data_IF_389111521408
#
_entry.id   IF_389111521408
#
_cell.length_a   1.000
_cell.length_b   1.000
_cell.length_c   1.000
_cell.angle_alpha   90.00
_cell.angle_beta   90.00
_cell.angle_gamma   90.00
#
_symmetry.space_group_name_H-M   'P 1'
#
loop_
_entity.id
_entity.type
_entity.pdbx_description
1 polymer ?
#
# COMPACT_ATOMS: atom_id res chain seq x y z
N UNK A 1 -32.89 14.44 3.12
CA UNK A 1 -33.04 12.11 1.92
C UNK A 1 -32.79 12.49 0.84
N UNK A 2 -32.69 13.77 -0.04
CA UNK A 2 -32.26 13.30 -1.61
C UNK A 2 -30.75 13.39 -1.64
N UNK A 3 -29.44 14.42 -1.08
CA UNK A 3 -28.12 13.92 -0.80
C UNK A 3 -27.47 12.38 -0.49
N UNK A 4 -28.15 11.95 0.19
CA UNK A 4 -27.89 10.65 0.72
C UNK A 4 -28.44 9.59 -0.53
N UNK A 5 -29.25 9.36 -0.80
CA UNK A 5 -29.80 9.12 -2.16
C UNK A 5 -29.09 9.30 -3.50
N UNK A 6 -28.52 10.40 -3.79
CA UNK A 6 -27.40 10.92 -5.10
C UNK A 6 -26.05 10.17 -4.03
N UNK A 7 -25.96 9.95 -3.11
CA UNK A 7 -24.56 9.04 -2.39
C UNK A 7 -24.49 7.92 -2.89
N UNK A 8 -25.31 6.88 -2.07
CA UNK A 8 -25.74 6.05 -2.44
C UNK A 8 -25.20 5.71 -4.10
N UNK A 9 -26.60 6.15 -4.59
CA UNK A 9 -26.21 6.01 -6.43
C UNK A 9 -24.96 6.46 -7.29
N UNK A 10 -24.29 7.11 -6.47
CA UNK A 10 -23.00 7.80 -7.44
C UNK A 10 -21.56 6.87 -7.10
N UNK A 11 -21.88 6.20 -5.75
CA UNK A 11 -21.05 4.90 -5.05
C UNK A 11 -20.86 3.63 -6.13
N UNK A 12 -22.06 3.52 -6.83
CA UNK A 12 -21.86 2.28 -7.82
C UNK A 12 -21.56 2.68 -9.05
N UNK A 13 -21.21 3.90 -9.75
CA UNK A 13 -20.56 3.88 -11.23
C UNK A 13 -19.06 4.05 -10.71
N UNK A 14 -18.16 4.30 -9.74
CA UNK A 14 -17.14 4.52 -9.95
C UNK A 14 -16.31 3.06 -9.72
N UNK A 15 -15.12 3.33 -10.80
CA UNK A 15 -14.00 1.71 -10.47
C UNK A 15 -13.90 1.82 -9.44
N UNK A 16 -13.32 -0.10 -9.04
CA UNK A 16 -12.81 -0.14 -7.84
C UNK A 16 -11.05 -0.42 -8.20
N UNK A 17 -10.20 -0.11 -7.13
CA UNK A 17 -8.98 -0.48 -7.37
C UNK A 17 -8.38 -1.67 -6.83
N UNK A 18 -8.06 -2.34 -7.86
CA UNK A 18 -7.28 -4.13 -7.80
C UNK A 18 -5.77 -3.91 -7.65
N UNK A 19 -5.01 -3.82 -6.33
CA UNK A 19 -3.72 -4.31 -5.99
C UNK A 19 -3.34 -5.52 -6.61
N UNK A 20 -2.93 -5.97 -7.14
CA UNK A 20 -2.50 -7.33 -7.98
C UNK A 20 -1.11 -7.35 -7.03
N UNK A 21 -1.36 -8.01 -6.07
CA UNK A 21 -0.04 -7.90 -5.21
C UNK A 21 0.93 -9.97 -5.67
N UNK A 22 1.87 -9.23 -6.37
CA UNK A 22 2.75 -10.61 -6.74
C UNK A 22 3.56 -10.60 -5.57
N UNK A 23 3.33 -11.92 -4.47
CA UNK A 23 4.70 -12.55 -3.56
C UNK A 23 6.10 -11.95 -4.09
N UNK A 24 6.28 -11.33 -2.54
CA UNK A 24 7.73 -10.99 -2.27
C UNK A 24 7.96 -9.86 -3.06
N UNK A 25 7.62 -9.27 -3.88
CA UNK A 25 7.74 -7.74 -4.56
C UNK A 25 7.44 -6.55 -3.00
N UNK A 26 7.60 -6.55 -2.29
CA UNK A 26 7.62 -6.19 -1.24
C UNK A 26 6.12 -5.40 -0.83
N UNK A 27 5.08 -6.38 -1.36
CA UNK A 27 3.38 -5.64 -1.30
C UNK A 27 2.87 -5.66 -0.20
N UNK A 28 3.41 -6.13 0.89
CA UNK A 28 3.29 -6.16 2.54
C UNK A 28 2.99 -4.83 2.69
N UNK A 29 4.49 -4.16 2.49
CA UNK A 29 4.81 -3.03 2.90
C UNK A 29 3.83 -1.70 1.83
N UNK A 30 3.91 -2.27 0.59
CA UNK A 30 2.97 -1.51 -0.26
C UNK A 30 1.42 -1.30 0.51
N UNK A 31 0.92 -2.28 1.05
CA UNK A 31 -0.52 -2.66 0.67
C UNK A 31 -1.06 -1.49 2.15
N UNK A 32 0.47 -1.81 3.41
CA UNK A 32 -0.27 -1.00 4.28
C UNK A 32 0.42 0.59 3.66
N UNK A 33 0.35 1.13 3.27
CA UNK A 33 0.74 2.81 2.09
C UNK A 33 -0.70 3.04 1.67
N UNK A 34 -1.53 1.71 0.61
CA UNK A 34 -2.52 2.02 -0.24
C UNK A 34 -3.32 1.84 1.02
N UNK A 35 -3.87 1.37 2.05
CA UNK A 35 -4.83 1.55 3.24
C UNK A 35 -5.15 2.68 3.49
N UNK A 36 -4.17 3.34 3.86
CA UNK A 36 -4.22 4.83 3.94
C UNK A 36 -5.39 5.54 3.24
N UNK A 37 -5.05 5.21 1.97
CA UNK A 37 -5.78 6.07 0.77
C UNK A 37 -7.22 5.82 0.89
N UNK A 38 -8.04 4.94 1.40
CA UNK A 38 -9.42 4.13 1.83
C UNK A 38 -9.70 4.06 3.46
N UNK A 39 -11.15 4.24 2.75
CA UNK A 39 -11.74 3.91 4.46
C UNK A 39 -11.71 2.48 5.06
N UNK A 40 -11.67 1.74 5.97
CA UNK A 40 -11.80 0.59 6.35
C UNK A 40 -12.67 -0.22 5.96
N UNK A 41 -13.99 0.17 6.15
CA UNK A 41 -15.35 -0.49 5.55
C UNK A 41 -15.19 -0.59 4.23
N UNK A 42 -14.51 0.30 3.25
CA UNK A 42 -14.36 0.27 2.14
C UNK A 42 -12.91 -0.52 1.30
N UNK A 43 -12.46 -1.44 1.71
CA UNK A 43 -10.84 -2.22 1.34
C UNK A 43 -11.79 -4.07 1.79
N UNK A 44 -11.75 -4.82 1.18
CA UNK A 44 -12.11 -6.25 1.07
C UNK A 44 -10.84 -6.49 2.35
N UNK A 45 -11.44 -7.32 3.09
CA UNK A 45 -10.39 -7.90 4.36
C UNK A 45 -9.61 -9.02 3.54
N UNK A 46 -10.33 -9.84 3.31
CA UNK A 46 -9.66 -11.16 2.79
C UNK A 46 -8.59 -10.51 1.53
N UNK A 47 -7.16 -11.27 1.27
CA UNK A 47 -6.44 -11.37 0.77
C UNK A 47 -5.97 -11.98 0.01
N UNK A 48 -6.15 -13.66 -0.17
CA UNK A 48 -6.30 -14.50 -0.31
C UNK A 48 -7.49 -15.58 -0.78
N UNK A 49 -6.94 -16.47 -1.72
CA UNK A 49 -9.10 -16.91 -2.14
C UNK A 49 -9.19 -17.82 -1.09
N UNK A 50 -8.80 -18.87 -0.62
CA UNK A 50 -8.85 -19.38 0.65
C UNK A 50 -9.91 -18.47 1.86
N UNK A 51 -9.31 -16.99 1.64
CA UNK A 51 -10.23 -16.69 2.78
C UNK A 51 -12.00 -16.00 2.31
N UNK A 52 -12.32 -16.07 0.91
CA UNK A 52 -13.20 -15.85 0.55
C UNK A 52 -13.76 -17.26 0.69
N UNK A 53 -15.04 -16.69 1.57
CA UNK A 53 -16.43 -17.98 1.61
C UNK A 53 -17.36 -18.09 1.06
N UNK A 54 -17.86 -16.31 0.52
CA UNK A 54 -18.74 -16.12 -0.03
C UNK A 54 -18.14 -15.01 -0.99
N UNK A 55 -18.63 -15.78 -2.74
CA UNK A 55 -18.11 -14.52 -3.82
C UNK A 55 -19.31 -13.50 -4.04
N UNK A 56 -20.75 -13.79 -3.68
CA UNK A 56 -22.05 -13.27 -3.81
C UNK A 56 -21.61 -12.01 -3.05
N UNK A 57 -22.05 -12.41 -1.40
CA UNK A 57 -21.45 -11.71 -0.38
C UNK A 57 -19.98 -10.17 -0.73
N UNK A 58 -19.01 -10.88 -1.26
CA UNK A 58 -18.25 -10.20 -1.46
C UNK A 58 -18.79 -9.24 -2.65
N UNK A 59 -18.60 -9.51 -3.44
CA UNK A 59 -19.67 -8.60 -5.05
C UNK A 59 -20.34 -7.67 -4.20
N UNK A 60 -21.50 -8.04 -3.40
CA UNK A 60 -22.55 -7.53 -3.30
C UNK A 60 -21.94 -5.84 -2.16
N UNK A 61 -20.75 -6.20 -1.53
CA UNK A 61 -20.54 -5.30 -1.03
C UNK A 61 -19.98 -3.98 -1.07
N UNK A 62 -19.77 -4.41 -2.58
CA UNK A 62 -18.86 -3.09 -3.91
C UNK A 62 -17.73 -2.28 -2.92
N UNK A 63 -17.13 -3.28 -2.13
CA UNK A 63 -15.54 -2.63 -2.11
C UNK A 63 -14.66 -1.71 -3.19
N UNK A 64 -14.47 -0.91 -2.40
CA UNK A 64 -13.70 0.48 -3.33
C UNK A 64 -12.05 -0.04 -3.64
N UNK A 65 -11.48 -0.85 -2.67
CA UNK A 65 -10.48 -1.23 -2.98
C UNK A 65 -10.05 -3.19 -2.65
N UNK A 66 -9.75 -3.62 -3.41
CA UNK A 66 -9.03 -5.04 -3.45
C UNK A 66 -7.69 -5.49 -3.29
N UNK A 67 -6.90 -5.93 -3.09
CA UNK A 67 -5.86 -6.21 -2.31
C UNK A 67 -5.44 -7.71 -2.12
N UNK A 68 -4.40 -8.26 -2.59
CA UNK A 68 -3.92 -9.45 -2.20
C UNK A 68 -3.67 -10.56 -3.16
N UNK A 69 -3.26 -11.52 -2.78
CA UNK A 69 -2.85 -12.58 -3.64
C UNK A 69 -3.90 -13.44 -5.03
N UNK A 70 -5.28 -12.58 -5.29
CA UNK A 70 -5.86 -12.98 -6.79
C UNK A 70 -5.83 -13.43 -8.07
N UNK A 71 -4.46 -13.17 -8.38
CA UNK A 71 -3.59 -12.76 -9.84
C UNK A 71 -4.22 -12.11 -10.84
N UNK A 72 -3.71 -11.70 -11.63
CA UNK A 72 -3.97 -10.85 -12.84
C UNK A 72 -5.62 -10.64 -13.20
N UNK A 73 -6.09 -11.55 -13.80
CA UNK A 73 -7.20 -11.64 -13.84
C UNK A 73 -8.41 -12.13 -13.01
N UNK A 74 -8.00 -13.00 -11.98
CA UNK A 74 -9.10 -13.07 -11.29
C UNK A 74 -10.32 -11.77 -10.76
N UNK A 75 -9.36 -10.88 -9.95
CA UNK A 75 -10.03 -10.26 -9.20
C UNK A 75 -11.40 -9.69 -9.85
N UNK A 76 -11.88 -9.61 -11.07
CA UNK A 76 -12.82 -9.20 -11.65
C UNK A 76 -13.81 -10.75 -11.73
N UNK A 77 -13.90 -11.59 -10.88
CA UNK A 77 -14.67 -12.69 -9.80
C UNK A 77 -15.18 -11.43 -8.71
N UNK A 78 -14.32 -10.98 -8.21
CA UNK A 78 -14.77 -10.16 -6.49
C UNK A 78 -15.68 -8.65 -6.89
N UNK A 79 -15.74 -8.32 -7.90
CA UNK A 79 -16.21 -7.33 -8.41
C UNK A 79 -17.09 -7.18 -10.20
N UNK A 80 -18.29 -6.61 -9.63
CA UNK A 80 -19.16 -6.31 -11.18
C UNK A 80 -17.94 -4.55 -11.52
N UNK A 81 -17.64 -4.11 -10.69
CA UNK A 81 -17.05 -2.47 -11.25
C UNK A 81 -15.47 -2.78 -12.17
N UNK A 82 -15.45 -2.06 -12.92
CA UNK A 82 -14.41 -1.70 -13.41
C UNK A 82 -13.28 -1.54 -12.61
N UNK A 83 -12.19 -2.25 -12.97
CA UNK A 83 -10.89 -2.10 -11.94
C UNK A 83 -9.91 -1.45 -12.55
N UNK A 84 -9.46 -0.37 -11.90
CA UNK A 84 -8.43 0.44 -11.76
C UNK A 84 -7.29 -0.34 -11.11
N UNK A 85 -6.57 -0.98 -11.78
CA UNK A 85 -5.19 -1.92 -11.44
C UNK A 85 -3.54 -1.19 -11.37
N UNK A 86 -3.36 -1.71 -10.15
CA UNK A 86 -2.09 -1.09 -9.63
C UNK A 86 -1.18 -2.68 -9.00
N UNK A 87 0.03 -2.31 -9.43
CA UNK A 87 1.06 -4.16 -8.88
C UNK A 87 2.33 -3.17 -8.88
N UNK A 88 3.11 -3.83 -8.62
CA UNK A 88 4.73 -3.77 -8.04
C UNK A 88 5.37 -5.36 -8.82
N UNK A 89 6.65 -4.70 -9.68
CA UNK A 89 7.37 -6.02 -10.36
C UNK A 89 8.51 -6.03 -9.47
N UNK A 90 9.50 -6.72 -9.40
CA UNK A 90 10.67 -7.11 -9.02
C UNK A 90 12.01 -7.40 -9.55
N UNK A 91 12.79 -7.45 -9.79
CA UNK A 91 13.97 -8.33 -10.85
C UNK A 91 13.80 -9.21 -10.28
N UNK A 92 13.71 -10.07 -11.53
CA UNK A 92 13.75 -12.04 -11.96
C UNK A 92 14.78 -12.42 -10.41
N UNK A 93 15.76 -12.01 -10.29
CA UNK A 93 16.97 -12.54 -9.14
C UNK A 93 17.05 -12.71 -8.16
N UNK A 94 16.57 -11.10 -7.63
CA UNK A 94 15.97 -10.91 -6.52
C UNK A 94 14.93 -11.74 -6.13
N UNK A 95 13.62 -11.86 -6.90
CA UNK A 95 12.64 -12.25 -6.11
C UNK A 95 13.16 -13.66 -6.32
N UNK A 96 13.77 -14.04 -7.28
CA UNK A 96 13.91 -15.60 -6.80
C UNK A 96 14.83 -16.51 -5.45
N UNK A 97 15.82 -14.98 -5.54
CA UNK A 97 16.81 -15.53 -4.68
C UNK A 97 15.13 -14.96 -2.89
N UNK A 98 14.45 -14.32 -3.06
CA UNK A 98 13.45 -13.92 -1.71
C UNK A 98 13.01 -15.02 -1.75
N UNK A 99 11.91 -15.56 -2.73
CA UNK A 99 11.49 -16.70 -2.38
C UNK A 99 11.73 -17.82 -1.74
N UNK A 100 13.25 -18.04 -2.56
CA UNK A 100 14.12 -19.28 -1.46
C UNK A 100 14.41 -18.75 -0.15
N UNK A 101 14.51 -17.46 0.26
CA UNK A 101 15.21 -17.48 1.29
C UNK A 101 13.50 -17.13 2.49
N UNK A 102 12.70 -17.11 1.95
CA UNK A 102 11.22 -17.19 2.63
C UNK A 102 11.05 -18.88 2.45
N UNK A 103 10.96 -19.81 2.08
CA UNK A 103 10.54 -20.72 1.91
C UNK A 103 11.26 -21.35 3.03
N UNK A 104 12.85 -21.32 3.11
CA UNK A 104 14.14 -21.48 4.11
C UNK A 104 13.54 -21.14 5.35
N UNK A 105 12.87 -20.26 5.83
CA UNK A 105 12.75 -19.68 6.99
C UNK A 105 11.54 -19.95 7.64
N UNK A 106 9.96 -19.91 6.60
CA UNK A 106 8.68 -19.94 6.85
C UNK A 106 8.31 -21.66 7.10
N UNK A 107 8.53 -22.39 8.18
CA UNK A 107 8.30 -23.71 8.35
C UNK A 107 6.61 -24.41 7.66
N UNK A 108 5.86 -23.10 7.72
CA UNK A 108 4.41 -23.64 7.02
C UNK A 108 4.12 -23.59 5.07
N UNK A 109 6.07 -23.62 4.80
CA UNK A 109 5.69 -23.54 2.99
C UNK A 109 5.97 -24.51 2.65
N UNK A 110 5.21 -25.27 1.67
CA UNK A 110 4.54 -26.70 1.46
C UNK A 110 6.67 -27.47 1.10
N UNK A 111 7.60 -26.44 0.71
CA UNK A 111 8.41 -27.50 0.68
C UNK A 111 9.69 -26.78 1.31
N UNK A 112 9.61 -26.69 2.25
CA UNK A 112 10.10 -25.87 3.71
C UNK A 112 11.31 -27.17 3.83
N UNK A 113 10.81 -28.19 5.18
CA UNK A 113 11.27 -29.83 5.09
C UNK A 113 12.24 -30.31 4.36
N UNK A 114 11.46 -30.25 2.86
CA UNK A 114 12.69 -30.56 1.75
C UNK A 114 13.61 -29.81 1.92
N UNK A 115 13.53 -28.11 1.82
CA UNK A 115 15.26 -27.14 1.62
C UNK A 115 16.00 -27.74 2.56
N UNK A 116 15.55 -27.21 3.82
CA UNK A 116 15.95 -27.77 5.44
C UNK A 116 16.78 -28.70 5.21
N UNK A 117 15.69 -29.80 5.60
CA UNK A 117 16.22 -31.04 5.34
C UNK A 117 17.40 -31.85 4.53
N UNK A 118 17.45 -31.55 3.12
CA UNK A 118 18.35 -31.93 2.25
C UNK A 118 19.67 -30.39 2.39
N UNK A 119 19.26 -29.42 3.22
CA UNK A 119 20.14 -28.39 3.38
C UNK A 119 20.59 -27.70 1.29
N UNK A 120 19.25 -27.45 0.75
CA UNK A 120 19.72 -27.17 -0.66
C UNK A 120 19.66 -25.71 -0.83
N UNK A 121 20.95 -25.80 -1.69
CA UNK A 121 21.52 -24.18 -2.04
C UNK A 121 20.44 -23.88 -2.71
N UNK A 122 21.08 -22.14 -3.01
CA UNK A 122 20.35 -21.86 -3.66
C UNK A 122 20.41 -21.79 -5.35
N UNK A 123 21.66 -22.85 -5.69
CA UNK A 123 21.71 -23.34 -7.20
C UNK A 123 21.08 -24.68 -7.11
N UNK A 124 20.57 -25.05 -5.87
CA UNK A 124 19.64 -26.33 -6.35
C UNK A 124 18.48 -26.23 -5.95
N UNK A 125 18.28 -25.43 -5.67
CA UNK A 125 16.80 -25.11 -5.25
C UNK A 125 16.12 -24.52 -6.99
N UNK A 126 17.28 -23.78 -7.60
CA UNK A 126 16.54 -23.47 -8.65
C UNK A 126 16.70 -24.35 -10.02
N UNK A 127 17.11 -25.83 -9.82
CA UNK A 127 16.91 -27.08 -10.36
C UNK A 127 16.35 -28.19 -10.15
N UNK A 128 15.87 -28.09 -8.98
CA UNK A 128 15.41 -29.14 -7.99
C UNK A 128 14.06 -29.45 -8.46
N UNK A 129 13.28 -30.69 -9.16
CA UNK A 129 12.03 -30.89 -9.97
C UNK A 129 10.82 -30.34 -9.31
N UNK A 130 10.71 -31.00 -7.45
CA UNK A 130 9.65 -29.93 -7.00
C UNK A 130 10.08 -28.77 -6.35
N UNK A 131 11.20 -27.48 -6.85
CA UNK A 131 11.38 -26.61 -6.36
C UNK A 131 11.03 -25.55 -7.50
N UNK A 132 11.54 -25.83 -8.62
CA UNK A 132 12.21 -24.96 -9.58
C UNK A 132 11.03 -24.17 -10.41
N UNK A 133 9.60 -24.87 -10.29
CA UNK A 133 8.67 -24.04 -10.63
C UNK A 133 7.75 -23.27 -9.80
N UNK A 134 8.22 -23.19 -8.46
CA UNK A 134 8.20 -21.83 -7.74
C UNK A 134 8.54 -20.66 -8.05
N UNK A 135 9.79 -20.55 -8.90
CA UNK A 135 10.51 -19.38 -9.22
C UNK A 135 10.37 -19.46 -10.56
N UNK A 136 9.79 -20.27 -11.38
CA UNK A 136 9.99 -19.70 -12.84
C UNK A 136 8.82 -19.47 -13.66
N UNK A 137 9.07 -17.88 -14.25
CA UNK A 137 8.53 -17.34 -14.91
C UNK A 137 6.98 -16.60 -13.88
N UNK A 138 7.27 -16.23 -12.54
CA UNK A 138 6.33 -16.41 -11.48
C UNK A 138 5.19 -14.93 -11.90
N UNK A 139 6.04 -13.56 -12.40
CA UNK A 139 5.72 -12.70 -12.71
C UNK A 139 4.72 -12.50 -13.42
N UNK A 140 4.93 -13.32 -14.71
CA UNK A 140 4.22 -13.68 -15.97
C UNK A 140 2.90 -14.42 -15.58
N UNK A 141 3.64 -15.71 -15.04
CA UNK A 141 1.81 -16.33 -14.60
C UNK A 141 1.07 -16.03 -13.49
N UNK A 142 1.35 -15.12 -12.79
CA UNK A 142 0.75 -14.08 -11.54
C UNK A 142 -0.19 -13.23 -12.46
N UNK A 143 0.53 -12.33 -13.59
CA UNK A 143 -0.60 -11.77 -13.97
C UNK A 143 -1.01 -12.12 -15.27
N UNK A 144 -0.76 -13.15 -15.96
CA UNK A 144 -1.53 -13.80 -16.94
C UNK A 144 -3.11 -14.90 -16.29
N UNK A 145 -2.59 -14.97 -15.12
CA UNK A 145 -3.92 -15.96 -14.44
C UNK A 145 -5.16 -15.31 -14.53
N UNK A 146 -6.39 -15.93 -14.92
CA UNK A 146 -7.85 -15.77 -14.94
C UNK A 146 -8.23 -16.83 -14.75
N UNK A 147 -9.55 -16.63 -14.16
CA UNK A 147 -10.34 -18.51 -14.23
C UNK A 147 -10.88 -18.55 -15.31
N UNK A 148 -11.03 -17.82 -16.36
CA UNK A 148 -11.56 -18.19 -17.95
C UNK A 148 -10.43 -18.58 -18.65
N UNK A 149 -9.29 -17.85 -19.08
CA UNK A 149 -8.34 -17.73 -19.93
C UNK A 149 -7.03 -18.68 -19.49
N UNK A 150 -6.73 -18.95 -18.56
CA UNK A 150 -5.23 -19.52 -17.94
C UNK A 150 -5.26 -19.64 -16.44
N UNK A 151 -6.25 -20.57 -16.33
CA UNK A 151 -6.57 -21.23 -14.77
C UNK A 151 -4.94 -22.41 -14.35
N UNK A 152 -4.53 -22.14 -15.71
CA UNK A 152 -3.34 -23.72 -15.19
C UNK A 152 -1.76 -22.69 -13.72
N UNK A 153 -2.42 -21.32 -14.02
CA UNK A 153 -1.22 -20.57 -13.23
C UNK A 153 -1.79 -20.56 -11.56
N UNK A 154 -2.46 -21.13 -11.13
CA UNK A 154 -3.29 -21.96 -9.63
C UNK A 154 -2.09 -22.69 -9.10
N UNK A 155 -1.24 -23.56 -9.43
CA UNK A 155 -0.50 -24.60 -8.78
C UNK A 155 0.58 -23.79 -8.38
N UNK A 156 1.22 -22.54 -8.65
CA UNK A 156 1.74 -21.41 -7.77
C UNK A 156 1.88 -21.10 -7.37
N UNK A 157 0.18 -21.01 -6.66
CA UNK A 157 -0.10 -19.55 -5.93
C UNK A 157 -1.55 -20.11 -4.77
N UNK A 158 -1.95 -21.22 -4.62
CA UNK A 158 -3.06 -21.56 -4.20
C UNK A 158 -3.05 -22.99 -3.66
N UNK A 159 -3.35 -23.57 -2.56
CA UNK A 159 -2.85 -24.72 -2.38
C UNK A 159 -4.17 -25.98 -2.84
N UNK A 160 -3.35 -26.90 -2.84
CA UNK A 160 -4.45 -28.54 -3.55
C UNK A 160 -5.68 -27.71 -2.37
N UNK A 161 -5.78 -27.58 -1.45
CA UNK A 161 -7.42 -27.32 -0.62
C UNK A 161 -8.22 -26.31 -1.10
N UNK A 162 -7.18 -25.29 -1.98
CA UNK A 162 -7.77 -24.23 -2.31
C UNK A 162 -8.35 -24.29 -4.18
N UNK A 163 -7.49 -25.17 -4.71
CA UNK A 163 -7.57 -25.27 -5.97
C UNK A 163 -9.11 -25.87 -6.16
N UNK A 164 -9.37 -27.61 -5.08
CA UNK A 164 -10.32 -27.89 -5.48
C UNK A 164 -11.58 -26.80 -4.74
N UNK A 165 -11.06 -25.87 -3.87
CA UNK A 165 -12.99 -25.12 -3.82
C UNK A 165 -12.91 -24.32 -4.79
N UNK A 166 -11.70 -23.55 -5.51
CA UNK A 166 -12.29 -22.93 -6.90
C UNK A 166 -11.86 -23.62 -8.05
N UNK A 167 -12.26 -24.86 -7.90
CA UNK A 167 -12.42 -25.80 -9.13
C UNK A 167 -14.11 -25.63 -9.54
N UNK A 168 -14.99 -25.08 -9.49
CA UNK A 168 -16.27 -24.90 -9.58
C UNK A 168 -16.26 -23.70 -10.92
N UNK A 169 -15.24 -23.02 -10.36
CA UNK A 169 -15.09 -21.17 -11.32
C UNK A 169 -14.20 -21.92 -12.53
N UNK A 170 -13.53 -22.58 -12.58
CA UNK A 170 -13.42 -22.71 -13.58
C UNK A 170 -13.73 -23.15 -14.71
N UNK A 171 -13.64 -22.78 -15.89
CA UNK A 171 -13.67 -23.31 -17.47
C UNK A 171 -13.27 -24.18 -17.97
N UNK A 172 -13.49 -25.74 -17.51
CA UNK A 172 -12.99 -26.79 -18.02
C UNK A 172 -12.77 -26.77 -19.70
N UNK A 173 -13.17 -26.05 -20.17
CA UNK A 173 -12.85 -26.18 -21.45
C UNK A 173 -11.49 -25.27 -22.12
N UNK A 174 -10.65 -24.69 -21.48
CA UNK A 174 -10.14 -23.60 -21.88
C UNK A 174 -8.71 -23.86 -22.48
N UNK A 175 -8.21 -23.79 -23.16
CA UNK A 175 -6.54 -23.75 -23.84
C UNK A 175 -5.50 -23.75 -22.72
N UNK A 176 -4.93 -24.86 -22.59
CA UNK A 176 -3.58 -24.53 -21.95
C UNK A 176 -2.56 -23.47 -22.55
N UNK A 177 -1.65 -22.65 -22.52
CA UNK A 177 -1.58 -21.54 -22.75
C UNK A 177 0.08 -21.71 -22.67
N UNK A 178 0.52 -21.44 -23.88
CA UNK A 178 1.97 -21.58 -23.88
C UNK A 178 2.64 -20.24 -23.17
N UNK A 179 3.67 -20.52 -22.94
CA UNK A 179 4.17 -19.51 -21.47
C UNK A 179 4.45 -17.93 -22.30
N UNK A 180 4.88 -18.26 -23.86
CA UNK A 180 4.67 -17.22 -24.89
C UNK A 180 3.40 -16.41 -24.83
N UNK A 181 2.47 -16.98 -24.84
CA UNK A 181 0.79 -16.88 -24.59
C UNK A 181 0.44 -16.05 -23.19
N UNK A 182 0.98 -16.43 -22.22
CA UNK A 182 1.22 -16.10 -20.33
C UNK A 182 2.08 -14.70 -20.33
N UNK A 183 3.08 -14.31 -21.49
CA UNK A 183 3.83 -13.57 -21.54
C UNK A 183 2.89 -12.34 -21.96
N UNK A 184 2.19 -12.58 -23.37
CA UNK A 184 1.78 -11.91 -24.02
C UNK A 184 0.31 -10.68 -23.44
N UNK A 185 0.09 -12.10 -22.54
CA UNK A 185 -1.31 -11.31 -21.39
C UNK A 185 -0.67 -10.82 -20.42
N UNK A 186 0.68 -10.99 -19.69
CA UNK A 186 0.91 -10.40 -18.57
C UNK A 186 1.11 -8.64 -18.65
N UNK A 187 2.19 -8.58 -20.23
CA UNK A 187 2.44 -7.29 -20.73
C UNK A 187 1.07 -6.64 -20.77
N UNK A 188 0.32 -7.44 -21.62
CA UNK A 188 -1.51 -6.44 -21.99
C UNK A 188 -2.22 -6.05 -21.11
N UNK A 189 -1.87 -6.93 -19.52
CA UNK A 189 -2.19 -6.21 -18.59
C UNK A 189 -1.21 -5.27 -17.89
N UNK A 190 0.08 -5.21 -17.98
CA UNK A 190 0.80 -4.21 -17.30
C UNK A 190 0.25 -2.95 -18.40
N UNK A 191 -0.06 -2.93 -19.41
CA UNK A 191 -0.52 -1.46 -20.57
C UNK A 191 -1.50 -1.40 -20.34
N UNK A 192 -2.31 -2.07 -19.57
CA UNK A 192 -3.84 -1.35 -19.24
C UNK A 192 -4.26 -0.61 -17.59
N UNK A 193 -2.86 -1.25 -17.11
CA UNK A 193 -2.71 -0.80 -15.89
C UNK A 193 -2.51 0.44 -15.59
N UNK A 194 -3.72 1.21 -14.78
CA UNK A 194 -3.78 2.40 -13.87
C UNK A 194 -1.75 2.73 -13.53
N UNK A 195 -1.32 1.83 -13.05
CA UNK A 195 -0.22 2.25 -11.96
C UNK A 195 0.72 0.45 -12.35
N UNK A 196 2.00 0.96 -12.55
CA UNK A 196 2.88 -0.37 -11.73
C UNK A 196 3.97 0.06 -11.14
N UNK A 197 4.78 -0.62 -10.01
CA UNK A 197 6.35 0.55 -9.93
C UNK A 197 6.97 -1.14 -9.99
N UNK A 198 8.69 -0.32 -9.83
CA UNK A 198 9.54 -1.40 -10.03
C UNK A 198 10.31 -1.28 -8.62
N UNK A 199 10.38 -2.29 -8.15
CA UNK A 199 10.88 -2.25 -6.62
C UNK A 199 12.25 -2.00 -6.80
N UNK A 200 13.40 -1.73 -7.53
CA UNK A 200 14.96 -1.31 -7.40
C UNK A 200 14.57 0.33 -7.04
N UNK A 201 13.41 0.84 -7.77
CA UNK A 201 13.40 2.28 -7.96
C UNK A 201 12.31 2.71 -6.61
N UNK A 202 11.88 2.28 -5.60
CA UNK A 202 10.87 2.06 -4.82
C UNK A 202 10.09 3.44 -4.37
N UNK A 203 10.82 4.37 -4.32
CA UNK A 203 10.37 5.85 -3.83
C UNK A 203 10.24 6.29 -4.95
N UNK A 204 10.81 6.36 -6.36
CA UNK A 204 10.21 7.02 -7.21
C UNK A 204 8.91 6.29 -7.94
N UNK A 205 9.19 4.99 -7.73
CA UNK A 205 7.61 4.66 -8.17
C UNK A 205 6.43 4.95 -6.90
N UNK A 206 6.53 5.49 -5.60
CA UNK A 206 5.88 5.96 -5.02
C UNK A 206 5.50 7.55 -4.96
N UNK A 207 6.71 8.03 -5.68
CA UNK A 207 6.14 9.66 -6.47
C UNK A 207 5.49 9.30 -7.69
N UNK A 208 5.27 8.45 -7.93
CA UNK A 208 4.70 8.77 -9.48
C UNK A 208 3.08 7.81 -9.11
N UNK A 209 3.39 6.95 -8.23
CA UNK A 209 1.91 6.76 -7.99
C UNK A 209 1.07 7.74 -7.05
N UNK A 210 1.72 8.46 -6.49
CA UNK A 210 1.11 9.88 -5.81
C UNK A 210 0.52 11.04 -6.81
N UNK A 211 1.71 11.08 -7.77
CA UNK A 211 1.29 11.78 -8.89
C UNK A 211 -0.44 11.33 -9.50
N UNK A 212 -0.43 10.07 -9.73
CA UNK A 212 -1.14 9.31 -11.00
C UNK A 212 -2.88 9.17 -9.98
N UNK A 213 -2.40 9.53 -8.70
CA UNK A 213 -3.52 9.41 -7.50
C UNK A 213 -3.81 10.67 -7.20
N UNK A 214 -3.57 11.33 -7.27
CA UNK A 214 -3.51 12.89 -6.97
C UNK A 214 -3.50 12.69 -5.38
N UNK A 215 -2.30 12.09 -5.12
CA UNK A 215 -2.27 11.80 -3.33
C UNK A 215 -1.05 13.14 -3.11
N UNK A 216 -1.07 13.26 -1.15
CA UNK A 216 0.24 13.71 -1.19
C UNK A 216 0.86 13.12 -1.52
N UNK A 217 2.99 13.21 -1.36
CA UNK A 217 3.63 13.18 -1.10
C UNK A 217 3.46 11.95 0.04
N UNK A 218 4.04 10.37 0.38
CA UNK A 218 3.60 9.60 0.82
C UNK A 218 4.59 9.68 1.86
N UNK A 219 5.48 10.55 2.01
CA UNK A 219 6.33 11.10 3.27
C UNK A 219 7.75 9.78 3.45
N UNK A 220 8.41 9.26 4.48
CA UNK A 220 9.41 8.57 4.87
C UNK A 220 8.75 7.11 4.96
N UNK A 221 9.24 6.17 3.92
CA UNK A 221 9.49 5.00 4.05
C UNK A 221 10.19 4.50 4.97
N UNK A 222 9.65 3.83 6.03
CA UNK A 222 10.58 2.18 6.87
C UNK A 222 10.52 1.61 6.49
N UNK A 223 11.75 1.50 5.67
CA UNK A 223 11.57 -0.11 5.52
C UNK A 223 12.16 -0.99 6.13
N UNK A 224 11.76 -1.52 7.58
CA UNK A 224 11.59 -2.73 7.94
C UNK A 224 12.13 -4.18 7.65
N UNK A 225 11.90 -4.52 6.14
CA UNK A 225 11.85 -5.78 5.73
C UNK A 225 13.45 -5.86 4.67
N UNK A 226 13.99 -4.64 5.00
CA UNK A 226 15.24 -4.85 4.09
C UNK A 226 16.45 -5.95 4.62
N UNK A 227 16.65 -7.24 3.74
CA UNK A 227 17.81 -7.71 4.20
C UNK A 227 18.96 -6.99 4.28
N UNK A 228 19.88 -6.94 5.56
CA UNK A 228 20.87 -6.35 6.59
C UNK A 228 21.87 -6.32 5.14
N UNK A 229 21.88 -7.25 4.67
CA UNK A 229 23.31 -7.49 3.66
C UNK A 229 22.32 -8.44 2.10
N UNK A 230 22.70 -7.79 1.07
CA UNK A 230 22.18 -8.52 -0.05
C UNK A 230 22.88 -9.26 -0.17
N UNK A 231 22.35 -10.78 -0.08
CA UNK A 231 23.26 -11.63 -0.59
C UNK A 231 24.05 -11.80 -1.99
N UNK A 232 24.83 -12.46 -1.99
CA UNK A 232 25.82 -12.90 -3.05
C UNK A 232 25.00 -14.13 -3.91
N UNK A 233 25.22 -13.65 -4.89
CA UNK A 233 24.33 -14.53 -5.98
C UNK A 233 25.72 -14.87 -6.99
N UNK A 234 25.91 -16.00 -6.99
CA UNK A 234 26.95 -16.91 -8.02
C UNK A 234 26.17 -16.63 -9.49
N UNK A 235 27.37 -16.72 -10.25
CA UNK A 235 26.96 -16.30 -11.86
C UNK A 235 26.42 -17.34 -12.21
N UNK A 236 26.67 -19.10 -11.63
CA UNK A 236 26.02 -19.68 -11.91
C UNK A 236 24.51 -19.90 -11.60
N UNK A 237 24.33 -19.74 -10.65
CA UNK A 237 22.97 -19.64 -9.87
C UNK A 237 22.03 -18.07 -10.76
N UNK A 238 22.87 -16.82 -10.94
CA UNK A 238 22.07 -16.15 -11.76
C UNK A 238 21.51 -16.37 -13.12
N UNK A 239 22.53 -17.04 -13.80
CA UNK A 239 22.36 -17.61 -15.47
C UNK A 239 20.82 -18.57 -14.73
N UNK A 240 21.09 -19.62 -14.47
CA UNK A 240 19.84 -20.66 -13.73
C UNK A 240 18.63 -19.89 -13.69
N UNK A 241 18.45 -18.69 -12.75
CA UNK A 241 17.77 -18.13 -12.96
C UNK A 241 17.28 -17.51 -14.21
N UNK A 242 18.05 -16.66 -15.06
CA UNK A 242 17.40 -16.09 -15.97
C UNK A 242 17.43 -17.06 -17.22
N UNK A 243 17.65 -18.50 -17.26
CA UNK A 243 17.08 -19.49 -17.81
C UNK A 243 15.61 -20.03 -17.90
N UNK A 244 15.43 -19.79 -16.35
CA UNK A 244 14.41 -20.73 -15.93
C UNK A 244 13.25 -19.42 -16.14
N UNK A 245 13.65 -18.54 -16.27
CA UNK A 245 12.73 -16.88 -16.28
C UNK A 245 13.15 -15.79 -17.12
N UNK A 246 12.96 -16.49 -18.40
CA UNK A 246 13.35 -15.51 -19.60
C UNK A 246 12.41 -14.78 -19.86
N UNK A 247 10.59 -15.52 -19.67
CA UNK A 247 9.82 -14.21 -19.88
C UNK A 247 9.24 -13.51 -18.92
N UNK A 248 9.72 -13.91 -17.63
CA UNK A 248 9.49 -13.04 -16.64
C UNK A 248 11.15 -11.18 -16.48
N UNK A 249 12.04 -12.11 -17.36
CA UNK A 249 13.02 -10.93 -18.01
C UNK A 249 12.76 -9.88 -18.94
N UNK A 250 11.92 -10.53 -19.91
CA UNK A 250 11.70 -9.94 -20.69
C UNK A 250 10.62 -8.97 -20.22
N UNK A 251 9.09 -8.99 -19.34
CA UNK A 251 7.99 -8.59 -18.50
C UNK A 251 9.10 -7.27 -18.04
N UNK A 252 10.51 -7.70 -17.11
CA UNK A 252 10.81 -6.50 -16.35
C UNK A 252 11.35 -5.62 -16.80
N UNK A 253 12.50 -6.07 -17.88
CA UNK A 253 12.62 -5.02 -18.71
C UNK A 253 11.88 -3.76 -19.90
N UNK A 254 10.80 -4.68 -20.25
CA UNK A 254 9.27 -3.89 -20.54
C UNK A 254 9.75 -2.75 -19.11
N UNK A 255 8.82 -3.31 -18.73
CA UNK A 255 8.24 -2.79 -17.20
C UNK A 255 9.49 -1.38 -16.72
N UNK A 256 10.54 -1.75 -16.60
CA UNK A 256 11.54 -0.74 -16.25
C UNK A 256 11.64 0.56 -17.22
N UNK A 257 11.81 -0.02 -19.05
CA UNK A 257 11.61 1.17 -20.14
C UNK A 257 10.53 2.01 -19.62
N UNK A 258 9.12 1.71 -19.81
CA UNK A 258 7.89 2.03 -19.85
C UNK A 258 7.66 2.77 -18.38
N UNK A 259 8.38 2.39 -17.31
CA UNK A 259 8.41 3.03 -15.93
C UNK A 259 9.16 4.19 -16.33
N UNK A 260 10.35 4.35 -16.52
CA UNK A 260 11.39 5.63 -17.19
C UNK A 260 10.63 6.15 -17.70
N UNK A 261 10.00 6.11 -18.49
CA UNK A 261 8.96 7.06 -19.67
C UNK A 261 7.90 7.93 -18.72
N UNK A 262 7.13 6.91 -18.12
CA UNK A 262 6.00 7.07 -17.06
C UNK A 262 6.77 8.85 -16.48
N UNK A 263 8.03 7.93 -15.52
CA UNK A 263 8.71 9.07 -14.63
C UNK A 263 9.13 10.26 -14.95
N UNK A 264 9.79 10.39 -16.51
CA UNK A 264 10.24 11.44 -16.82
C UNK A 264 9.05 12.09 -17.64
N UNK A 265 7.72 11.89 -18.18
CA UNK A 265 6.60 12.16 -18.12
C UNK A 265 6.08 12.81 -16.74
N UNK A 266 6.12 12.35 -15.81
CA UNK A 266 5.61 13.18 -14.54
C UNK A 266 6.42 14.42 -14.29
N UNK A 267 8.12 13.95 -13.93
CA UNK A 267 8.56 15.66 -14.14
C UNK A 267 8.54 16.28 -15.12
N UNK A 268 8.58 16.34 -16.46
CA UNK A 268 8.05 17.09 -17.33
C UNK A 268 6.70 18.18 -16.91
N UNK A 269 6.00 16.97 -16.54
CA UNK A 269 4.29 17.53 -16.26
C UNK A 269 4.30 18.53 -14.89
N UNK A 270 5.47 18.18 -13.57
CA UNK A 270 5.47 19.27 -12.91
C UNK A 270 6.81 20.09 -12.89
N UNK A 271 6.94 20.86 -13.91
CA UNK A 271 8.39 21.32 -14.51
C UNK A 271 9.23 21.27 -13.58
N UNK A 272 10.05 19.61 -13.62
CA UNK A 272 10.94 19.01 -13.37
C UNK A 272 12.11 17.88 -14.20
N UNK A 273 13.08 17.81 -13.72
CA UNK A 273 13.91 17.33 -14.57
C UNK A 273 14.70 15.91 -13.65
N UNK A 274 15.26 15.23 -14.13
CA UNK A 274 16.14 13.85 -13.60
C UNK A 274 17.20 14.44 -12.79
N UNK A 275 17.64 15.85 -12.64
CA UNK A 275 18.46 16.05 -11.85
C UNK A 275 17.63 16.58 -10.26
N UNK A 276 16.50 17.00 -10.24
CA UNK A 276 15.77 17.69 -9.30
C UNK A 276 15.95 16.89 -8.09
N UNK A 277 16.16 17.48 -6.66
CA UNK A 277 16.00 16.57 -5.39
C UNK A 277 15.24 16.59 -5.33
N UNK A 278 15.05 15.12 -4.24
CA UNK A 278 14.22 14.57 -3.73
C UNK A 278 12.90 15.59 -2.83
N UNK A 279 13.64 16.66 -2.96
CA UNK A 279 12.76 17.31 -1.47
C UNK A 279 12.27 18.28 -2.78
N UNK A 280 12.22 18.60 -3.96
CA UNK A 280 11.44 19.88 -4.97
C UNK A 280 10.56 18.49 -5.78
N UNK A 281 10.86 17.47 -6.12
CA UNK A 281 10.05 16.80 -6.33
C UNK A 281 8.78 16.42 -5.58
N UNK A 282 8.84 15.88 -4.42
CA UNK A 282 7.56 15.82 -3.07
C UNK A 282 7.04 17.39 -3.01
N UNK A 283 7.68 18.28 -3.18
CA UNK A 283 7.12 19.92 -2.65
C UNK A 283 6.35 20.03 -4.39
N UNK A 284 6.70 19.64 -5.32
CA UNK A 284 5.68 19.82 -6.89
C UNK A 284 4.94 18.69 -6.33
N UNK A 285 5.00 17.65 -6.51
CA UNK A 285 3.55 16.49 -5.97
C UNK A 285 2.54 17.11 -4.88
N UNK A 286 3.02 17.48 -3.69
CA UNK A 286 2.05 18.36 -2.80
C UNK A 286 1.61 19.43 -3.41
N UNK A 287 1.98 19.98 -4.31
CA UNK A 287 1.09 21.09 -5.11
C UNK A 287 0.13 20.38 -6.20
N UNK A 288 0.66 19.73 -6.86
CA UNK A 288 -0.34 19.13 -8.22
C UNK A 288 -1.50 18.53 -6.87
N UNK A 289 -1.14 17.74 -6.04
CA UNK A 289 -2.10 16.75 -5.01
C UNK A 289 -3.32 18.07 -4.82
N UNK A 290 -2.73 19.29 -3.83
CA UNK A 290 -3.28 20.18 -3.38
C UNK A 290 -4.42 20.89 -4.46
N UNK A 291 -3.93 21.28 -5.86
CA UNK A 291 -4.90 21.91 -6.63
C UNK A 291 -6.26 20.88 -7.77
N UNK A 292 -5.50 19.77 -7.40
CA UNK A 292 -6.41 18.45 -8.07
C UNK A 292 -7.60 18.43 -6.83
N UNK A 293 -7.11 18.34 -5.59
CA UNK A 293 -8.18 18.05 -4.71
C UNK A 293 -8.90 19.18 -4.09
N UNK A 294 -8.76 20.39 -4.42
CA UNK A 294 -9.40 21.82 -4.43
C UNK A 294 -9.94 21.89 -5.19
N UNK A 295 -10.44 21.21 -6.58
CA UNK A 295 -11.27 21.53 -7.33
C UNK A 295 -12.29 20.13 -7.30
N UNK A 296 -12.05 19.41 -6.98
CA UNK A 296 -13.34 18.16 -6.66
C UNK A 296 -13.71 17.60 -5.64
N UNK A 297 -13.81 18.28 -4.59
CA UNK A 297 -14.00 18.16 -3.16
C UNK A 297 -15.10 19.44 -2.38
N UNK A 298 -16.20 19.51 -1.33
CA UNK A 298 -16.69 19.86 -1.47
C UNK A 298 -15.96 20.67 0.24
N UNK A 299 -15.66 21.64 0.53
CA UNK A 299 -15.26 21.86 1.68
C UNK A 299 -15.52 21.75 2.84
N UNK A 300 -15.67 20.84 3.35
CA UNK A 300 -16.50 21.10 5.20
C UNK A 300 -16.65 22.06 5.92
N UNK A 301 -17.88 21.85 6.17
CA UNK A 301 -18.18 23.38 7.35
C UNK A 301 -17.47 22.84 8.78
N UNK A 302 -17.85 21.64 9.32
CA UNK A 302 -17.01 20.79 10.65
C UNK A 302 -16.49 19.42 9.94
N UNK A 303 -15.57 19.33 10.94
CA UNK A 303 -14.69 17.28 10.72
C UNK A 303 -14.91 16.66 11.75
N UNK A 304 -15.25 15.17 11.89
CA UNK A 304 -15.14 14.42 13.01
C UNK A 304 -14.42 13.18 11.94
N UNK A 305 -13.25 13.15 11.96
CA UNK A 305 -12.35 12.57 11.81
C UNK A 305 -12.00 11.29 12.84
N UNK A 306 -12.08 9.84 12.68
CA UNK A 306 -11.41 8.87 13.20
C UNK A 306 -10.39 8.10 12.28
N UNK A 307 -9.74 7.35 12.79
CA UNK A 307 -8.68 6.70 12.25
C UNK A 307 -9.03 5.38 11.21
N UNK A 308 -10.20 5.16 11.43
CA UNK A 308 -10.99 3.98 10.42
C UNK A 308 -11.02 5.08 9.09
N UNK A 309 -11.54 6.14 8.71
CA UNK A 309 -11.34 7.01 7.64
C UNK A 309 -10.17 6.80 6.51
N UNK A 310 -10.47 7.51 5.58
CA UNK A 310 -9.12 7.59 5.01
C UNK A 310 -8.33 8.95 5.20
N UNK A 311 -7.00 8.32 5.43
CA UNK A 311 -6.07 9.82 5.77
C UNK A 311 -5.14 10.32 4.88
N UNK A 312 -5.00 11.59 4.47
CA UNK A 312 -4.64 12.34 3.85
C UNK A 312 -3.50 12.91 4.61
N UNK A 313 -2.32 13.12 4.39
CA UNK A 313 -0.90 13.47 4.82
C UNK A 313 0.03 12.93 5.33
N UNK A 314 1.02 12.37 6.01
CA UNK A 314 2.42 12.54 6.28
C UNK A 314 2.79 11.45 7.05
N UNK A 315 3.70 10.21 7.20
CA UNK A 315 4.57 9.64 8.45
C UNK A 315 3.28 9.13 9.78
N UNK A 316 2.38 8.34 9.11
CA UNK A 316 1.79 7.51 10.04
C UNK A 316 1.13 5.91 9.65
N UNK A 317 1.57 5.43 10.87
CA UNK A 317 1.55 3.83 10.69
C UNK A 317 0.04 3.55 9.75
N UNK A 318 -0.08 2.15 9.58
CA UNK A 318 -1.21 1.27 9.63
C UNK A 318 -2.53 1.77 10.77
N UNK A 319 -3.37 1.57 10.43
CA UNK A 319 -4.62 1.65 11.43
C UNK A 319 -4.38 0.41 12.34
N UNK A 320 -4.32 0.78 13.57
CA UNK A 320 -4.60 -0.62 15.12
C UNK A 320 -6.25 0.00 15.23
N UNK A 321 -6.32 -1.26 16.06
CA UNK A 321 -8.04 -1.71 16.52
C UNK A 321 -7.61 -2.03 17.84
N UNK A 322 -8.96 -1.11 18.49
CA UNK A 322 -9.09 -1.50 20.01
C UNK A 322 -9.85 -1.59 20.52
N UNK A 323 -10.32 -3.06 20.96
CA UNK A 323 -11.27 -3.92 21.19
C UNK A 323 -12.01 -3.20 22.21
N UNK A 324 -11.60 -2.45 23.21
CA UNK A 324 -12.32 -2.09 24.15
C UNK A 324 -13.48 -0.83 23.69
N UNK A 325 -12.78 0.17 22.75
CA UNK A 325 -13.58 1.13 22.63
C UNK A 325 -14.22 1.43 21.10
N UNK A 326 -13.80 0.03 20.55
CA UNK A 326 -14.60 -0.38 18.93
C UNK A 326 -14.25 0.54 18.26
N UNK A 327 -12.86 0.92 18.26
CA UNK A 327 -12.25 2.21 17.51
C UNK A 327 -11.17 1.87 16.91
N UNK A 328 -10.71 2.53 15.63
CA UNK A 328 -9.32 2.63 15.18
C UNK A 328 -8.19 3.97 15.84
N UNK A 329 -7.11 3.38 15.63
CA UNK A 329 -5.99 4.33 16.13
C UNK A 329 -4.97 4.47 15.27
N UNK A 330 -3.86 5.14 14.88
CA UNK A 330 -2.81 5.17 14.61
C UNK A 330 -1.57 5.65 15.11
N UNK A 331 0.13 5.15 15.13
CA UNK A 331 0.33 6.01 15.78
C UNK A 331 1.43 6.82 14.52
N UNK A 332 1.97 7.89 15.18
CA UNK A 332 2.51 9.17 14.22
C UNK A 332 4.14 8.47 14.37
N UNK A 333 4.76 8.74 12.70
CA UNK A 333 6.01 7.91 12.35
C UNK A 333 6.24 7.52 11.41
N UNK A 334 7.69 7.33 10.57
CA UNK A 334 8.47 6.83 11.66
C UNK A 334 9.73 8.11 11.73
N UNK A 335 9.27 9.25 11.49
CA UNK A 335 10.26 10.41 11.54
C UNK A 335 9.19 11.29 13.09
N UNK A 336 10.31 12.17 12.97
CA UNK A 336 9.37 13.29 14.12
C UNK A 336 8.71 14.30 14.05
N UNK A 337 8.16 14.11 12.59
CA UNK A 337 6.85 15.08 11.90
C UNK A 337 5.62 14.38 11.05
N UNK A 338 5.04 14.60 11.61
CA UNK A 338 3.35 14.19 11.08
C UNK A 338 2.79 14.76 10.62
N UNK A 339 2.06 15.02 9.96
CA UNK A 339 0.75 16.23 8.88
C UNK A 339 -0.21 14.93 8.92
N UNK A 340 -1.70 15.84 8.74
CA UNK A 340 -2.69 15.77 8.03
C UNK A 340 -3.39 16.42 7.77
N UNK A 341 -4.25 16.30 6.79
CA UNK A 341 -4.76 17.02 5.30
C UNK A 341 -6.18 17.61 5.32
N UNK A 342 -6.78 18.30 6.43
CA UNK A 342 -8.60 18.38 5.63
C UNK A 342 -8.85 19.64 4.89
N UNK A 343 -10.20 19.33 4.26
CA UNK A 343 -10.37 20.62 3.35
C UNK A 343 -11.88 21.18 4.16
N UNK A 344 -11.75 22.46 4.60
CA UNK A 344 -12.80 22.90 5.07
C UNK A 344 -12.95 24.39 4.31
N UNK A 345 -14.03 24.81 5.08
CA UNK A 345 -14.56 26.65 4.55
C UNK A 345 -13.46 27.35 5.08
N UNK A 346 -13.48 28.63 5.05
CA UNK A 346 -12.35 29.21 5.79
C UNK A 346 -13.29 29.96 7.13
N UNK A 347 -12.90 29.24 8.03
CA UNK A 347 -13.74 30.14 9.56
C UNK A 347 -12.64 29.98 10.53
N UNK A 348 -12.68 30.68 11.86
CA UNK A 348 -12.26 30.54 13.14
C UNK A 348 -13.05 28.75 13.49
N UNK A 349 -12.19 27.92 13.96
CA UNK A 349 -12.05 26.64 14.22
C UNK A 349 -11.88 26.47 16.07
N UNK A 350 -12.22 25.45 16.70
CA UNK A 350 -11.45 24.89 17.83
C UNK A 350 -11.71 23.56 17.13
N UNK A 351 -10.24 22.95 17.33
CA UNK A 351 -9.91 21.74 16.92
C UNK A 351 -9.68 20.98 18.34
N UNK A 352 -10.32 19.60 18.48
CA UNK A 352 -10.07 18.66 19.51
C UNK A 352 -9.62 17.18 18.56
N UNK A 353 -8.11 17.20 20.05
CA UNK A 353 -7.17 15.68 19.32
C UNK A 353 -7.44 14.98 20.42
N UNK A 354 -7.81 13.66 20.20
CA UNK A 354 -7.53 12.52 20.98
C UNK A 354 -6.69 11.70 20.91
N UNK A 355 -5.41 11.91 21.94
CA UNK A 355 -4.32 10.91 21.89
C UNK A 355 -4.59 9.64 23.12
N UNK A 356 -4.29 8.86 22.76
CA UNK A 356 -4.78 7.60 23.10
C UNK A 356 -3.31 6.76 23.69
N UNK A 357 -2.19 7.17 23.59
CA UNK A 357 -0.97 7.01 24.17
C UNK A 357 -0.31 7.55 23.27
N UNK A 358 1.36 7.95 24.24
CA UNK A 358 2.67 8.49 24.11
C UNK A 358 3.92 7.58 24.37
N UNK A 359 5.40 7.71 23.70
CA UNK A 359 6.84 7.46 24.48
C UNK A 359 6.42 7.59 25.85
N UNK A 360 6.20 8.62 26.37
CA UNK A 360 6.49 9.23 27.77
C UNK A 360 5.07 10.57 27.71
N UNK A 361 5.25 10.95 28.79
CA UNK A 361 4.18 12.54 29.43
C UNK A 361 5.48 13.38 28.93
N UNK A 362 6.31 13.42 29.20
CA UNK A 362 7.24 14.43 28.58
C UNK A 362 7.53 15.20 27.36
N UNK A 363 7.07 13.77 26.34
CA UNK A 363 7.20 14.19 25.08
C UNK A 363 5.44 14.95 24.13
N UNK A 364 4.28 14.40 25.16
CA UNK A 364 3.51 15.17 25.13
C UNK A 364 3.77 16.77 25.40
N UNK A 365 4.27 17.04 26.29
CA UNK A 365 4.26 18.87 27.07
C UNK A 365 5.20 18.95 25.86
N UNK A 366 6.13 18.53 25.51
CA UNK A 366 6.74 19.10 24.42
C UNK A 366 6.42 18.77 23.37
N UNK A 367 5.12 18.32 22.84
CA UNK A 367 4.42 18.10 21.82
C UNK A 367 4.20 20.03 20.40
N UNK A 368 4.67 19.45 19.95
CA UNK A 368 4.25 21.08 18.79
C UNK A 368 3.47 20.78 18.24
N UNK A 369 2.06 21.70 17.61
CA UNK A 369 1.27 21.80 17.06
C UNK A 369 1.37 22.59 15.48
N UNK A 370 0.93 23.07 14.14
CA UNK A 370 1.11 23.46 13.30
C UNK A 370 -0.13 23.69 12.30
N UNK A 371 -1.25 24.86 12.17
CA UNK A 371 -1.74 24.83 11.14
C UNK A 371 -1.42 25.32 9.49
N UNK A 372 -0.83 24.82 9.15
CA UNK A 372 -0.26 25.25 7.51
C UNK A 372 0.83 25.67 8.07
N UNK A 373 1.76 25.06 8.56
CA UNK A 373 3.56 25.42 8.92
C UNK A 373 3.54 26.66 9.87
N UNK A 374 2.26 26.97 10.51
CA UNK A 374 2.10 28.50 11.54
C UNK A 374 2.22 27.52 13.05
N UNK A 375 2.82 27.52 13.73
CA UNK A 375 3.23 27.12 15.21
C UNK A 375 1.82 27.83 16.22
N UNK A 376 0.60 26.68 16.62
CA UNK A 376 0.32 26.83 17.41
C UNK A 376 -0.01 26.59 18.62
N UNK A 377 -0.80 27.46 19.76
CA UNK A 377 -0.36 26.66 21.20
C UNK A 377 -1.68 25.61 21.24
N UNK A 378 -1.71 24.88 22.51
CA UNK A 378 -2.44 24.48 22.69
C UNK A 378 -2.88 23.75 24.14
N UNK A 379 -3.99 23.29 24.86
CA UNK A 379 -3.98 23.36 26.02
C UNK A 379 -4.81 21.61 26.46
N UNK A 380 -4.54 21.28 27.17
CA UNK A 380 -5.03 19.65 27.96
C UNK A 380 -5.59 20.13 29.37
N UNK A 381 -6.36 19.28 29.45
CA UNK A 381 -6.62 19.12 31.32
C UNK A 381 -6.23 18.39 31.75
N UNK A 382 -5.62 17.25 30.90
CA UNK A 382 -5.29 15.79 31.24
C UNK A 382 -3.97 15.97 31.65
N UNK A 383 -2.73 14.96 32.52
CA UNK A 383 -1.93 14.30 32.82
C UNK A 383 -2.01 13.23 31.70
N UNK A 384 -0.69 12.65 31.78
CA UNK A 384 0.21 11.56 30.93
C UNK A 384 0.02 11.45 29.91
N UNK A 385 0.11 10.40 29.23
CA UNK A 385 0.14 9.57 27.83
C UNK A 385 -0.90 9.74 27.28
N UNK A 386 -2.16 10.12 27.91
CA UNK A 386 -3.18 9.64 27.21
C UNK A 386 -3.91 11.47 27.43
N UNK A 387 -4.49 12.22 26.48
CA UNK A 387 -4.62 13.30 26.61
C UNK A 387 -5.31 13.83 25.66
N UNK A 388 -7.16 14.30 25.99
CA UNK A 388 -7.34 15.45 24.93
C UNK A 388 -7.01 16.99 24.56
N UNK A 389 -6.07 16.94 23.66
CA UNK A 389 -5.84 18.14 23.35
C UNK A 389 -6.83 19.14 22.75
N UNK A 390 -6.57 20.55 23.02
CA UNK A 390 -7.54 21.42 22.77
C UNK A 390 -6.64 22.65 21.97
N UNK A 391 -7.01 23.19 20.66
CA UNK A 391 -6.53 24.79 20.09
C UNK A 391 -7.44 25.00 19.21
N UNK A 392 -7.36 26.66 19.43
CA UNK A 392 -7.97 27.31 18.44
C UNK A 392 -7.39 27.36 16.71
N UNK A 393 -8.00 27.23 15.78
CA UNK A 393 -7.28 27.74 14.60
C UNK A 393 -8.02 29.01 14.15
N UNK A 394 -7.39 30.17 13.96
CA UNK A 394 -8.12 30.93 13.41
C UNK A 394 -8.20 31.17 11.54
N UNK A 395 -8.93 31.94 11.25
CA UNK A 395 -9.91 31.14 9.90
C UNK A 395 -8.74 32.32 8.67
N UNK A 396 -7.47 32.89 9.33
CA UNK A 396 -6.29 33.23 8.52
C UNK A 396 -5.05 32.24 8.36
N UNK A 397 -5.38 31.23 9.48
CA UNK A 397 -4.49 29.81 8.81
C UNK A 397 -5.12 29.13 7.89
N UNK A 398 -6.21 28.91 7.90
CA UNK A 398 -6.74 28.10 6.93
C UNK A 398 -6.70 28.53 5.57
N UNK A 399 -5.86 27.70 4.35
CA UNK A 399 -5.83 28.26 3.18
C UNK A 399 -7.02 28.12 1.98
N UNK A 400 -6.45 29.68 1.16
CA UNK A 400 -7.69 30.21 0.32
C UNK A 400 -8.40 28.64 -0.55
N UNK A 401 -7.37 27.53 -0.61
CA UNK A 401 -7.78 26.20 -1.42
C UNK A 401 -8.76 25.57 -0.32
N UNK A 402 -8.97 25.89 1.12
CA UNK A 402 -9.30 25.22 1.52
C UNK A 402 -8.84 24.51 2.82
N UNK A 403 -7.48 23.93 2.28
CA UNK A 403 -6.73 23.25 3.21
C UNK A 403 -6.40 23.77 4.75
N UNK A 404 -6.40 22.77 5.15
CA UNK A 404 -6.57 22.87 6.87
C UNK A 404 -5.14 21.74 7.50
N UNK A 405 -3.91 21.92 7.13
CA UNK A 405 -3.09 20.85 7.29
C UNK A 405 -2.42 20.68 8.31
N UNK A 406 -2.93 19.98 9.64
CA UNK A 406 -2.38 19.75 11.38
C UNK A 406 -1.33 19.36 10.88
N UNK A 407 0.19 20.13 10.96
CA UNK A 407 1.26 19.02 11.45
C UNK A 407 1.64 19.58 12.84
N UNK A 408 2.29 18.08 13.24
CA UNK A 408 2.89 17.63 14.35
C UNK A 408 4.76 18.11 14.26
N UNK A 409 5.15 18.40 15.74
CA UNK A 409 6.27 17.38 15.86
C UNK A 409 6.59 17.33 17.55
N UNK A 410 7.60 16.20 17.34
CA UNK A 410 7.82 15.35 18.63
C UNK A 410 9.11 15.52 18.76
N UNK A 411 9.71 15.64 19.95
CA UNK A 411 10.89 15.79 20.38
C UNK A 411 11.83 13.94 19.31
N UNK A 412 11.20 13.05 19.66
CA UNK A 412 12.04 11.53 19.32
C UNK A 412 10.94 10.91 18.66
N UNK A 413 11.36 10.16 18.00
CA UNK A 413 10.80 8.64 18.12
C UNK A 413 11.82 7.38 18.70
N UNK A 414 10.81 6.47 18.81
CA UNK A 414 11.78 5.11 19.64
C UNK A 414 10.92 3.82 18.97
N UNK A 415 11.62 2.97 18.59
CA UNK A 415 10.92 1.90 18.08
C UNK A 415 9.69 1.33 19.40
N UNK A 416 8.69 0.55 18.80
CA UNK A 416 7.68 0.67 19.66
C UNK A 416 8.54 -0.79 20.69
N UNK A 417 9.08 -1.42 20.11
CA UNK A 417 9.86 -2.60 20.92
C UNK A 417 10.37 -1.96 22.07
N UNK A 418 11.54 -0.95 21.75
CA UNK A 418 11.88 -0.44 22.47
C UNK A 418 11.07 0.67 23.94
N UNK A 419 10.47 1.04 22.98
CA UNK A 419 9.52 1.86 24.26
C UNK A 419 8.51 1.08 24.92
N UNK A 420 7.70 -0.33 24.51
CA UNK A 420 6.93 -0.89 24.93
C UNK A 420 7.40 -2.49 25.47
N UNK A 421 8.20 -2.78 24.96
CA UNK A 421 8.92 -4.34 25.24
C UNK A 421 8.12 -5.10 24.16
N UNK A 422 7.62 -4.70 22.90
CA UNK A 422 7.18 -5.90 22.04
C UNK A 422 7.97 -5.91 20.45
N UNK A 423 7.65 -6.85 19.74
CA UNK A 423 8.64 -7.13 18.80
C UNK A 423 8.47 -6.79 17.71
N UNK A 424 7.65 -4.91 18.13
CA UNK A 424 7.76 -4.27 17.00
C UNK A 424 8.56 -3.45 16.56
N UNK A 425 9.18 -3.13 15.51
CA UNK A 425 10.41 -2.38 15.27
C UNK A 425 10.07 -0.76 14.46
N UNK A 426 8.61 -0.69 14.57
CA UNK A 426 8.35 0.61 14.15
C UNK A 426 8.69 1.33 15.08
N UNK A 427 9.46 2.56 14.39
CA UNK A 427 9.64 3.92 15.14
C UNK A 427 8.10 4.75 15.21
N UNK A 428 7.70 4.64 16.30
CA UNK A 428 6.17 5.45 16.99
C UNK A 428 6.77 6.54 17.42
N UNK A 429 5.77 7.52 18.04
CA UNK A 429 5.84 8.74 18.51
C UNK A 429 4.53 9.10 19.87
N UNK A 430 3.57 8.67 18.75
CA UNK A 430 1.98 9.10 19.56
C UNK A 430 1.05 8.43 19.01
N UNK A 431 0.19 8.16 19.61
CA UNK A 431 -1.01 7.00 19.17
C UNK A 431 -2.47 8.30 19.26
N UNK A 432 -2.56 8.47 18.13
CA UNK A 432 -3.95 9.21 17.40
C UNK A 432 -5.20 8.32 17.28
N UNK A 433 -6.27 8.85 17.93
CA UNK A 433 -7.27 8.19 17.78
C UNK A 433 -8.50 9.14 17.20
N UNK A 434 -8.65 10.25 17.40
CA UNK A 434 -10.27 11.06 16.82
C UNK A 434 -9.69 12.42 16.86
N UNK A 435 -9.86 12.95 15.51
CA UNK A 435 -9.83 14.47 15.73
C UNK A 435 -11.96 15.18 15.11
N UNK A 436 -11.94 16.50 16.05
CA UNK A 436 -12.80 16.64 15.84
C UNK A 436 -12.87 18.17 15.45
N UNK A 437 -12.93 18.95 14.56
CA UNK A 437 -12.82 20.75 13.78
C UNK A 437 -14.38 20.80 14.04
N UNK A 438 -14.40 22.21 14.78
CA UNK A 438 -15.63 22.64 14.89
C UNK A 438 -15.83 24.06 14.38
N UNK A 439 -16.44 24.72 14.51
CA UNK A 439 -16.90 26.09 14.45
C UNK A 439 -16.85 26.79 15.72
#
# INVERSE_FOLDING_TARGET
MKAWFKRLLKKDKQPAYYFAHIPKTAGTSLIVLLDRYFAHQDIMPEQLWRQVSDLAAVKSHNYRFIRGHFGGGGAAMLTHRPLKKLTMLRDPVELSFSTYAFIKREKNTVVHDLVVGEALSFEDFLIHPDTQNLVSNRMVRYLSFDFKHDPSAQEVFLSPQTIADLQPLLSGNSPILTDEQRYQRAKKWLNQALWFGVLDRFDDAMRLLSYRMRWPPMGASQKLNKHIKRPVISDLARQRVLDNNRHDSQLYDYAQQQFGSQYRTMLNALDLDELSSEKAIDAALDQHYQRHYARQHIMAEAIDYDCGQKLLGQNWHRREWIEADKAFFRWSGPTTRASLDFWVKPHNYKITLHIINALSESLLDGLKIFINDQAVDWSSNDSGVVRTIQLNCPKALVQDNGLLRIGFKCSQVMSHAEAFGSNDQRQVGFALKKIIIKR
#
